data_IF_992430949979
#
_entry.id   IF_992430949979
#
_cell.length_a   1.000
_cell.length_b   1.000
_cell.length_c   1.000
_cell.angle_alpha   90.00
_cell.angle_beta   90.00
_cell.angle_gamma   90.00
#
_symmetry.space_group_name_H-M   'P 1'
#
loop_
_entity.id
_entity.type
_entity.pdbx_description
1 polymer ?
#
# COMPACT_ATOMS: atom_id res chain seq x y z
N UNK A 1 41.54 -41.23 -16.20
CA UNK A 1 40.66 -42.01 -15.32
C UNK A 1 40.42 -41.19 -14.33
N UNK A 2 38.97 -41.25 -14.12
CA UNK A 2 38.36 -40.50 -13.08
C UNK A 2 38.22 -41.48 -11.95
N UNK A 3 38.74 -40.35 -10.51
CA UNK A 3 38.77 -40.91 -9.29
C UNK A 3 37.60 -41.31 -9.01
N UNK A 4 36.85 -42.61 -8.26
CA UNK A 4 35.82 -42.50 -7.94
C UNK A 4 35.80 -42.11 -6.38
N UNK A 5 34.48 -41.21 -6.09
CA UNK A 5 34.88 -40.82 -4.80
C UNK A 5 33.62 -40.87 -4.02
N UNK A 6 33.01 -41.86 -3.74
CA UNK A 6 32.60 -41.78 -2.01
C UNK A 6 30.61 -41.71 -2.14
N UNK A 7 30.22 -42.92 -3.02
CA UNK A 7 28.77 -42.91 -1.94
C UNK A 7 28.54 -43.92 -1.31
N UNK A 8 28.72 -43.85 -0.09
CA UNK A 8 28.27 -45.40 1.02
C UNK A 8 27.07 -46.02 0.72
N UNK A 9 27.01 -47.75 1.25
CA UNK A 9 25.77 -48.51 0.39
C UNK A 9 24.72 -47.67 1.41
N UNK A 10 25.13 -47.09 2.75
CA UNK A 10 23.87 -46.52 3.47
C UNK A 10 23.35 -45.13 2.86
N UNK A 11 22.37 -44.99 2.08
CA UNK A 11 22.22 -43.51 1.81
C UNK A 11 20.93 -42.87 2.63
N UNK A 12 21.51 -42.65 4.05
CA UNK A 12 20.98 -41.31 4.68
C UNK A 12 20.65 -39.98 4.42
N UNK A 13 19.97 -39.62 2.98
CA UNK A 13 19.86 -38.72 2.70
C UNK A 13 18.91 -38.09 4.18
N UNK A 14 18.97 -36.59 4.62
CA UNK A 14 18.47 -36.19 5.12
C UNK A 14 17.27 -35.49 4.45
N UNK A 15 16.17 -36.23 4.67
CA UNK A 15 14.99 -36.42 3.83
C UNK A 15 14.22 -36.22 4.65
N UNK A 16 14.47 -35.28 6.01
CA UNK A 16 13.59 -34.75 6.80
C UNK A 16 12.42 -33.98 5.52
N UNK A 17 11.10 -34.04 5.92
CA UNK A 17 10.90 -32.87 4.77
C UNK A 17 10.74 -31.60 5.50
N UNK A 18 11.30 -30.88 4.14
CA UNK A 18 11.88 -29.51 4.53
C UNK A 18 10.57 -28.41 4.73
N UNK A 19 10.36 -28.12 5.92
CA UNK A 19 8.93 -27.45 6.50
C UNK A 19 9.16 -26.56 5.45
N UNK A 20 8.56 -26.49 4.51
CA UNK A 20 8.34 -25.31 3.78
C UNK A 20 6.76 -24.55 3.98
N UNK A 21 7.62 -23.45 5.38
CA UNK A 21 6.66 -22.71 6.08
C UNK A 21 6.10 -21.79 4.96
N UNK A 22 5.38 -22.29 3.94
CA UNK A 22 4.39 -21.48 3.25
C UNK A 22 3.60 -20.20 3.90
N UNK A 23 4.23 -19.32 4.35
CA UNK A 23 3.55 -17.86 4.92
C UNK A 23 3.43 -16.99 3.38
N UNK A 24 2.55 -16.41 3.24
CA UNK A 24 2.16 -15.83 2.22
C UNK A 24 3.07 -14.21 2.55
N UNK A 25 3.98 -14.00 1.94
CA UNK A 25 4.79 -12.81 2.03
C UNK A 25 4.17 -11.41 1.79
N UNK A 26 4.18 -10.67 2.84
CA UNK A 26 3.49 -8.96 3.16
C UNK A 26 3.60 -8.70 1.30
N UNK A 27 3.03 -8.02 1.00
CA UNK A 27 2.99 -7.00 -0.22
C UNK A 27 4.03 -5.97 0.40
N UNK A 28 4.65 -5.33 -0.21
CA UNK A 28 5.99 -4.64 -0.15
C UNK A 28 6.90 -3.98 -1.50
N UNK A 29 7.56 -2.38 -1.12
CA UNK A 29 7.81 -1.76 -2.24
C UNK A 29 9.50 -1.46 -1.92
N UNK A 30 10.35 -1.02 -2.74
CA UNK A 30 11.52 -0.88 -2.65
C UNK A 30 11.75 0.49 -3.62
N UNK A 31 12.35 1.43 -3.32
CA UNK A 31 12.29 2.84 -3.92
C UNK A 31 13.92 3.53 -3.31
N UNK A 32 14.33 4.41 -4.40
CA UNK A 32 15.67 4.93 -3.92
C UNK A 32 15.92 6.03 -4.81
N UNK A 33 16.70 7.51 -4.18
CA UNK A 33 17.12 8.36 -4.89
C UNK A 33 18.62 8.58 -4.36
N UNK A 34 19.25 9.78 -4.89
CA UNK A 34 20.74 9.85 -4.50
C UNK A 34 20.50 9.94 -3.11
N UNK A 35 19.58 10.27 -2.47
CA UNK A 35 19.45 10.43 -1.06
C UNK A 35 19.44 9.72 -0.15
N UNK A 36 18.15 9.09 -0.73
CA UNK A 36 17.30 8.35 0.35
C UNK A 36 17.00 6.66 -0.35
N UNK A 37 16.86 5.68 0.45
CA UNK A 37 16.75 4.38 0.18
C UNK A 37 15.57 4.38 0.92
N UNK A 38 14.55 3.32 0.70
CA UNK A 38 13.27 3.78 1.11
C UNK A 38 12.69 1.79 1.05
N UNK A 39 12.10 0.98 2.03
CA UNK A 39 11.12 0.01 1.55
C UNK A 39 9.91 0.29 2.63
N UNK A 40 8.83 -0.06 2.10
CA UNK A 40 7.45 0.07 2.89
C UNK A 40 6.83 -1.60 2.87
N UNK A 41 6.05 -1.82 3.75
CA UNK A 41 5.85 -2.98 3.94
C UNK A 41 4.51 -2.92 4.80
N UNK A 42 3.26 -3.22 3.71
CA UNK A 42 1.82 -3.70 4.41
C UNK A 42 1.81 -4.49 4.95
N UNK A 43 1.18 -4.13 5.94
CA UNK A 43 0.79 -4.78 7.35
C UNK A 43 -1.00 -5.01 7.31
N UNK A 44 -1.56 -5.29 8.26
CA UNK A 44 -3.39 -5.45 8.20
C UNK A 44 -3.78 -4.20 9.04
N UNK A 45 -2.23 -3.48 9.82
CA UNK A 45 -2.76 -2.18 10.89
C UNK A 45 -1.83 -0.92 10.16
N UNK A 46 -1.31 -1.25 10.04
CA UNK A 46 -0.24 0.15 9.22
C UNK A 46 0.60 -0.71 8.31
N UNK A 47 1.42 0.65 7.48
CA UNK A 47 2.22 0.60 6.17
C UNK A 47 3.57 1.30 7.38
N UNK A 48 4.40 0.07 7.45
CA UNK A 48 5.55 0.25 7.57
C UNK A 48 6.96 1.20 6.96
N UNK A 49 7.49 1.65 7.53
CA UNK A 49 8.62 2.48 6.46
C UNK A 49 9.56 2.21 6.70
N UNK A 50 10.93 2.06 6.66
CA UNK A 50 12.61 1.71 6.33
C UNK A 50 12.86 2.99 5.56
N UNK A 51 13.93 3.74 6.47
CA UNK A 51 14.21 4.55 5.53
C UNK A 51 16.06 5.08 5.79
N UNK A 52 16.96 5.01 4.50
CA UNK A 52 18.25 4.32 5.02
C UNK A 52 18.72 5.77 3.53
N UNK A 53 19.78 6.28 4.23
CA UNK A 53 20.98 7.25 3.40
C UNK A 53 21.16 6.68 2.27
N UNK A 54 21.53 6.65 1.48
CA UNK A 54 21.51 5.87 0.11
C UNK A 54 23.21 5.46 -0.27
N UNK A 55 23.70 6.79 0.04
CA UNK A 55 25.22 6.52 0.25
C UNK A 55 25.81 6.09 1.30
N UNK A 56 25.60 5.63 2.85
CA UNK A 56 26.01 4.72 3.83
C UNK A 56 25.15 4.08 4.52
N UNK A 57 23.64 3.45 4.00
CA UNK A 57 23.52 2.55 4.25
C UNK A 57 22.68 3.15 5.97
N UNK A 58 22.94 4.59 6.58
CA UNK A 58 22.92 4.92 7.64
C UNK A 58 21.03 5.08 7.83
N UNK A 59 20.01 4.78 9.08
CA UNK A 59 19.54 4.73 9.37
C UNK A 59 18.70 6.58 9.37
N UNK A 60 17.76 7.14 8.58
CA UNK A 60 17.13 8.24 8.13
C UNK A 60 16.27 8.61 9.39
N UNK A 61 16.29 9.10 10.98
CA UNK A 61 15.73 8.76 11.88
C UNK A 61 15.05 10.37 12.22
N UNK A 62 13.72 10.56 12.25
CA UNK A 62 13.32 11.70 13.50
C UNK A 62 12.75 12.66 12.04
N UNK A 63 12.82 11.98 10.41
CA UNK A 63 12.45 12.85 9.51
C UNK A 63 10.98 12.80 9.51
N UNK A 64 10.11 14.09 8.94
CA UNK A 64 8.90 14.03 8.25
C UNK A 64 8.91 13.28 7.03
N UNK A 65 7.69 12.62 7.45
CA UNK A 65 7.38 11.48 5.64
C UNK A 65 5.60 11.51 5.46
N UNK A 66 5.73 12.31 4.68
CA UNK A 66 4.27 11.99 4.08
C UNK A 66 4.15 10.65 2.85
N UNK A 67 3.46 10.24 2.91
CA UNK A 67 2.99 9.13 1.92
C UNK A 67 1.71 9.72 1.16
N UNK A 68 1.66 9.56 -0.41
CA UNK A 68 -0.05 9.65 -1.19
C UNK A 68 -0.16 8.37 -2.24
N UNK A 69 -1.83 8.46 -1.96
CA UNK A 69 -1.67 6.91 -2.73
C UNK A 69 -3.04 7.46 -3.55
N UNK A 70 -3.13 7.80 -4.84
CA UNK A 70 -3.75 8.62 -5.53
C UNK A 70 -4.55 9.86 -5.15
N UNK A 71 -6.12 10.01 -4.27
CA UNK A 71 -5.86 11.30 -3.90
C UNK A 71 -5.79 11.32 -2.04
N UNK A 72 -5.85 10.24 -1.48
CA UNK A 72 -5.27 10.10 -0.30
C UNK A 72 -3.67 10.26 -0.08
N UNK A 73 -3.68 11.21 1.27
CA UNK A 73 -2.20 11.15 1.84
C UNK A 73 -2.51 11.28 3.32
N UNK A 74 -1.53 10.51 3.72
CA UNK A 74 -1.08 10.63 5.33
C UNK A 74 0.50 11.40 5.59
N UNK A 75 0.68 11.42 7.00
CA UNK A 75 1.91 11.61 7.59
C UNK A 75 2.33 10.55 8.47
N UNK A 76 3.43 9.92 8.13
CA UNK A 76 4.12 8.84 9.26
C UNK A 76 4.23 9.25 9.95
N UNK A 77 4.41 8.45 11.17
CA UNK A 77 4.48 8.63 12.63
C UNK A 77 6.11 7.81 12.92
N UNK A 78 6.73 8.39 13.76
CA UNK A 78 8.02 7.59 13.66
C UNK A 78 8.14 7.05 15.07
N UNK A 79 8.06 5.45 15.19
CA UNK A 79 8.56 4.63 15.97
C UNK A 79 9.90 4.44 16.49
N UNK A 80 10.60 5.72 17.55
CA UNK A 80 11.99 5.58 18.20
C UNK A 80 12.16 4.34 18.43
N UNK A 81 11.75 3.50 18.64
CA UNK A 81 12.39 1.99 19.18
C UNK A 81 12.54 1.20 18.49
N UNK A 82 12.07 1.35 17.30
CA UNK A 82 12.21 0.33 15.97
C UNK A 82 12.69 1.13 14.83
N UNK A 83 13.07 2.30 14.97
CA UNK A 83 13.60 3.03 13.83
C UNK A 83 13.34 3.28 12.18
N UNK A 84 11.77 2.65 12.25
CA UNK A 84 10.68 2.91 11.27
C UNK A 84 9.45 4.13 11.08
N UNK A 85 8.86 4.03 10.45
CA UNK A 85 7.95 5.22 10.18
C UNK A 85 6.37 4.22 10.00
N UNK A 86 4.89 4.69 10.50
CA UNK A 86 4.29 4.08 10.22
C UNK A 86 2.88 4.65 9.86
N UNK A 87 2.10 4.39 8.67
CA UNK A 87 1.11 4.99 8.52
C UNK A 87 -0.41 3.98 9.03
N UNK A 88 -0.91 4.54 9.78
CA UNK A 88 -1.68 4.14 10.40
C UNK A 88 -3.45 4.35 10.33
N UNK A 89 -3.71 5.31 9.15
CA UNK A 89 -4.78 5.52 9.24
C UNK A 89 -6.36 4.82 8.31
N UNK A 90 -6.89 4.65 8.99
CA UNK A 90 -7.98 3.15 8.42
C UNK A 90 -8.46 3.65 6.95
N UNK A 91 -8.42 4.77 5.97
CA UNK A 91 -8.76 5.42 4.78
C UNK A 91 -7.75 4.72 4.41
N UNK A 92 -6.64 5.02 4.63
CA UNK A 92 -5.26 4.65 3.97
C UNK A 92 -5.08 3.29 3.40
N UNK A 93 -5.01 2.81 4.62
CA UNK A 93 -5.09 1.02 4.64
C UNK A 93 -6.14 0.61 4.22
N UNK A 94 -7.35 0.90 4.32
CA UNK A 94 -8.56 0.05 3.19
C UNK A 94 -8.05 0.07 2.13
N UNK A 95 -7.66 1.65 1.28
CA UNK A 95 -7.25 1.94 -0.11
C UNK A 95 -6.23 1.00 -0.68
N UNK A 96 -4.69 0.90 0.49
CA UNK A 96 -3.85 -0.43 -0.09
C UNK A 96 -4.26 -1.61 0.13
N UNK A 97 -5.20 -2.38 0.94
CA UNK A 97 -5.90 -3.43 1.26
C UNK A 97 -6.75 -3.69 -0.37
N UNK A 98 -6.76 -3.14 -1.17
CA UNK A 98 -7.88 -3.70 -2.01
C UNK A 98 -6.83 -4.16 -3.37
N UNK A 99 -7.18 -5.19 -4.01
CA UNK A 99 -6.45 -6.35 -4.72
C UNK A 99 -6.20 -4.86 -6.25
N UNK A 100 -4.87 -4.81 -6.73
CA UNK A 100 -4.70 -3.83 -7.41
C UNK A 100 -3.30 -3.55 -7.55
N UNK A 101 -2.73 -3.10 -8.49
CA UNK A 101 -1.19 -1.93 -8.23
C UNK A 101 -1.84 -0.63 -7.67
N UNK A 102 -1.29 0.00 -6.32
CA UNK A 102 -1.00 1.54 -6.29
C UNK A 102 0.03 2.02 -5.75
N UNK A 103 0.09 2.98 -7.35
CA UNK A 103 1.10 4.31 -7.08
C UNK A 103 0.98 4.95 -5.72
N UNK A 104 2.63 4.78 -4.91
CA UNK A 104 2.31 5.65 -4.29
C UNK A 104 3.62 6.66 -4.28
N UNK A 105 3.81 7.88 -3.24
CA UNK A 105 4.19 8.32 -3.48
C UNK A 105 4.55 9.25 -2.42
N UNK A 106 6.03 9.04 -1.48
CA UNK A 106 6.70 9.22 -0.45
C UNK A 106 7.70 10.59 -0.82
N UNK A 107 7.48 11.50 0.01
CA UNK A 107 7.97 12.91 0.52
C UNK A 107 8.74 12.66 2.02
N UNK A 108 10.23 12.82 1.53
CA UNK A 108 11.07 12.43 2.97
C UNK A 108 11.97 13.76 3.27
N UNK A 109 11.69 14.64 4.10
CA UNK A 109 12.08 15.71 4.73
C UNK A 109 12.68 15.35 6.02
N UNK A 110 14.31 15.14 6.04
CA UNK A 110 15.36 15.38 6.87
C UNK A 110 16.41 15.91 7.13
N UNK A 111 16.27 17.14 8.06
CA UNK A 111 16.82 18.70 8.10
C UNK A 111 16.53 19.44 6.90
N UNK A 112 17.75 19.16 6.15
CA UNK A 112 17.62 20.36 4.95
C UNK A 112 17.59 19.16 3.96
N UNK A 113 17.38 18.46 3.81
CA UNK A 113 17.35 17.27 3.14
C UNK A 113 16.05 16.85 2.37
N UNK A 114 15.31 17.16 1.37
CA UNK A 114 14.25 16.55 0.88
C UNK A 114 14.50 15.63 -0.43
N UNK A 115 13.27 15.18 -0.12
CA UNK A 115 13.67 14.03 -1.73
C UNK A 115 12.26 13.63 -1.95
N UNK A 116 11.69 12.99 -3.25
CA UNK A 116 10.59 12.66 -3.66
C UNK A 116 10.97 11.21 -4.28
N UNK A 117 10.15 10.15 -3.59
CA UNK A 117 10.77 8.37 -3.95
C UNK A 117 8.93 8.31 -4.67
N UNK A 118 8.84 7.20 -5.60
CA UNK A 118 7.98 6.97 -6.00
C UNK A 118 8.29 5.01 -6.54
N UNK A 119 7.22 4.81 -5.91
CA UNK A 119 6.96 2.94 -6.46
C UNK A 119 5.64 2.86 -6.50
N UNK A 120 5.59 1.42 -6.91
CA UNK A 120 3.91 0.41 -6.90
C UNK A 120 3.74 -0.73 -6.17
N UNK A 121 3.05 -0.41 -5.29
CA UNK A 121 2.38 -1.40 -3.99
C UNK A 121 1.69 -2.62 -5.04
N UNK A 122 1.76 -3.59 -4.93
CA UNK A 122 1.38 -4.79 -5.72
C UNK A 122 0.41 -5.47 -4.65
N UNK A 123 -1.07 -5.63 -4.58
CA UNK A 123 -1.88 -6.20 -3.57
C UNK A 123 -2.61 -7.21 -4.29
N UNK A 124 -2.16 -8.86 -4.29
CA UNK A 124 -2.98 -9.73 -5.21
C UNK A 124 -3.77 -10.25 -4.28
N UNK A 125 -4.49 -10.61 -4.83
CA UNK A 125 -5.85 -11.54 -4.80
C UNK A 125 -5.43 -12.40 -3.89
N UNK A 126 -5.55 -12.87 -2.28
CA UNK A 126 -5.59 -13.69 -1.86
C UNK A 126 -6.42 -15.13 -1.72
N UNK A 127 -6.28 -15.76 -2.71
CA UNK A 127 -7.09 -16.90 -2.53
C UNK A 127 -6.87 -17.59 -1.58
N UNK A 128 -7.74 -17.16 -0.31
CA UNK A 128 -7.85 -18.15 0.12
C UNK A 128 -7.89 -19.25 0.13
N UNK A 129 -6.56 -20.67 -0.70
CA UNK A 129 -7.91 -21.95 -1.00
C UNK A 129 -7.93 -22.53 0.17
N UNK A 130 -9.55 -22.41 0.78
CA UNK A 130 -10.10 -23.56 2.00
C UNK A 130 -9.12 -24.50 1.74
N UNK A 131 -8.74 -24.65 3.00
CA UNK A 131 -8.33 -25.82 3.30
C UNK A 131 -8.87 -26.98 2.69
N UNK A 132 -8.18 -27.57 1.64
CA UNK A 132 -8.73 -29.05 1.08
C UNK A 132 -8.55 -30.13 1.95
N UNK A 133 -9.72 -30.82 2.74
CA UNK A 133 -9.63 -31.68 3.77
C UNK A 133 -8.80 -32.78 2.39
N UNK A 134 -8.08 -33.25 2.63
CA UNK A 134 -7.42 -34.69 1.73
C UNK A 134 -8.54 -35.34 2.15
N UNK A 135 -9.63 -35.73 2.25
CA UNK A 135 -10.42 -37.21 2.10
C UNK A 135 -9.74 -37.82 1.17
N UNK A 136 -8.88 -38.91 1.25
CA UNK A 136 -8.56 -39.62 1.14
C UNK A 136 -9.94 -40.54 -0.26
N UNK A 137 -9.73 -40.89 -0.98
CA UNK A 137 -10.51 -41.69 -1.76
C UNK A 137 -11.40 -43.00 -1.24
N UNK A 138 -12.72 -42.66 -1.46
CA UNK A 138 -13.72 -43.90 -2.24
C UNK A 138 -14.27 -43.39 -3.23
N UNK A 139 -14.23 -44.23 -4.10
CA UNK A 139 -15.57 -44.41 -5.55
C UNK A 139 -16.79 -44.86 -5.11
N UNK A 140 -17.77 -44.30 -5.62
CA UNK A 140 -18.90 -44.62 -6.32
C UNK A 140 -20.26 -44.03 -6.03
N UNK A 141 -21.03 -43.29 -7.50
CA UNK A 141 -22.14 -43.79 -7.80
C UNK A 141 -22.68 -42.06 -8.06
N UNK A 142 -23.11 -41.69 -9.38
CA UNK A 142 -24.54 -40.70 -9.62
C UNK A 142 -25.39 -40.00 -8.71
N UNK A 143 -25.08 -38.84 -9.47
CA UNK A 143 -26.47 -38.20 -9.18
C UNK A 143 -26.22 -36.72 -9.77
N UNK A 144 -26.99 -36.85 -11.21
CA UNK A 144 -27.42 -35.44 -11.49
C UNK A 144 -27.51 -33.80 -10.49
N UNK A 145 -27.77 -33.20 -11.03
CA UNK A 145 -28.64 -32.40 -11.73
C UNK A 145 -28.04 -30.42 -11.77
N UNK A 146 -28.48 -29.80 -12.27
CA UNK A 146 -27.50 -29.05 -13.07
C UNK A 146 -27.81 -27.34 -12.32
N UNK A 147 -27.16 -26.66 -12.37
CA UNK A 147 -27.16 -25.57 -11.70
C UNK A 147 -26.43 -23.96 -12.45
N UNK A 148 -26.49 -24.11 -13.43
CA UNK A 148 -25.52 -23.16 -14.36
C UNK A 148 -26.04 -21.52 -13.92
N UNK A 149 -25.11 -20.64 -13.61
CA UNK A 149 -25.16 -19.18 -14.47
C UNK A 149 -26.26 -17.89 -13.80
N UNK A 150 -25.98 -17.29 -13.03
CA UNK A 150 -25.82 -15.76 -12.91
C UNK A 150 -24.59 -15.07 -11.80
N UNK A 151 -23.74 -14.47 -11.96
CA UNK A 151 -23.66 -13.26 -13.46
C UNK A 151 -24.49 -12.14 -13.04
N UNK A 152 -23.72 -11.05 -12.67
CA UNK A 152 -24.51 -9.34 -12.30
C UNK A 152 -25.39 -9.12 -11.83
N UNK A 153 -25.15 -8.37 -10.64
CA UNK A 153 -26.22 -7.78 -9.81
C UNK A 153 -25.61 -6.33 -10.20
N UNK A 154 -25.61 -5.48 -11.18
CA UNK A 154 -25.19 -4.16 -11.87
C UNK A 154 -26.69 -2.69 -11.58
N UNK A 155 -25.85 -1.92 -10.81
CA UNK A 155 -26.81 -0.62 -11.08
C UNK A 155 -28.00 -0.26 -10.50
N UNK A 156 -28.11 0.47 -9.40
CA UNK A 156 -29.13 1.38 -8.58
C UNK A 156 -28.23 2.39 -7.63
N UNK A 157 -27.62 2.99 -7.42
CA UNK A 157 -27.20 3.92 -6.81
C UNK A 157 -26.35 5.10 -6.96
N UNK A 158 -26.36 5.62 -8.42
CA UNK A 158 -25.55 6.69 -8.70
C UNK A 158 -26.48 7.94 -9.02
N UNK A 159 -27.55 8.35 -8.95
CA UNK A 159 -27.78 9.77 -8.92
C UNK A 159 -28.59 10.26 -7.74
N UNK A 160 -28.21 9.60 -6.51
CA UNK A 160 -28.99 10.35 -5.33
C UNK A 160 -27.88 11.64 -4.87
N UNK A 161 -26.31 11.18 -4.86
CA UNK A 161 -25.46 11.74 -4.32
C UNK A 161 -24.57 13.24 -4.78
N UNK A 162 -25.34 13.38 -6.14
CA UNK A 162 -25.16 14.41 -6.67
C UNK A 162 -25.02 15.92 -6.83
N UNK A 163 -26.75 15.19 -6.01
CA UNK A 163 -27.40 16.68 -5.14
C UNK A 163 -27.41 17.48 -3.87
N UNK A 164 -26.56 16.86 -3.46
CA UNK A 164 -25.82 17.19 -2.03
C UNK A 164 -24.27 18.43 -1.86
N UNK A 165 -23.53 17.90 -3.52
CA UNK A 165 -22.23 18.40 -3.25
C UNK A 165 -22.81 19.96 -4.16
N UNK A 166 -23.92 20.27 -4.49
CA UNK A 166 -23.69 21.11 -5.40
C UNK A 166 -24.07 22.47 -4.45
N UNK A 167 -25.23 22.14 -3.30
CA UNK A 167 -25.96 23.07 -2.02
C UNK A 167 -24.50 23.55 -1.54
N UNK A 168 -23.58 22.97 -0.89
CA UNK A 168 -22.84 23.31 -0.14
C UNK A 168 -22.06 24.66 -1.01
N UNK A 169 -21.78 24.52 -1.86
CA UNK A 169 -20.38 25.28 -2.98
C UNK A 169 -21.03 26.72 -2.72
N UNK A 170 -22.36 26.76 -2.98
CA UNK A 170 -22.90 28.03 -3.88
C UNK A 170 -23.31 28.86 -2.46
N UNK A 171 -22.91 28.00 -0.80
CA UNK A 171 -22.98 29.42 0.42
C UNK A 171 -21.93 30.51 0.36
N UNK A 172 -20.66 29.51 -0.03
CA UNK A 172 -19.27 30.20 0.44
C UNK A 172 -18.93 31.20 -0.22
N UNK A 173 -19.55 31.64 -1.92
CA UNK A 173 -19.32 33.04 -2.96
C UNK A 173 -20.19 34.04 -2.88
N UNK A 174 -20.91 33.82 -1.08
CA UNK A 174 -21.59 35.93 -1.10
C UNK A 174 -20.82 36.15 0.04
N UNK A 175 -19.46 36.16 0.55
CA UNK A 175 -18.60 36.76 1.81
C UNK A 175 -17.58 37.44 1.12
N UNK A 176 -17.28 38.20 -0.24
CA UNK A 176 -16.61 38.91 -0.11
C UNK A 176 -16.72 39.83 -1.25
N UNK A 177 -17.43 40.84 -0.65
CA UNK A 177 -17.28 42.43 -1.31
C UNK A 177 -15.79 43.03 -0.96
N UNK A 178 -15.12 43.67 -2.02
CA UNK A 178 -14.22 44.29 -2.26
C UNK A 178 -14.82 45.82 -1.43
N UNK A 179 -13.79 46.22 -0.98
CA UNK A 179 -13.42 48.06 0.08
C UNK A 179 -13.13 48.81 -1.23
N UNK A 180 -13.79 50.16 -1.39
CA UNK A 180 -12.99 50.75 -2.19
C UNK A 180 -12.37 51.71 -1.59
N UNK A 181 -10.91 51.46 -2.86
CA UNK A 181 -10.14 52.85 -2.85
C UNK A 181 -9.98 53.95 -1.87
N UNK A 182 -9.77 54.80 -1.13
CA UNK A 182 -9.36 55.66 -0.59
C UNK A 182 -8.47 56.77 -1.18
N UNK A 183 -7.95 57.91 -1.11
CA UNK A 183 -6.87 59.10 -1.61
C UNK A 183 -7.37 59.14 -3.34
N UNK A 184 -6.62 60.59 -3.87
CA UNK A 184 -6.21 61.97 -3.10
C UNK A 184 -6.58 62.64 -3.97
N UNK A 185 -7.06 63.81 -3.45
CA UNK A 185 -6.56 65.18 -3.98
C UNK A 185 -6.01 65.71 -5.14
N UNK A 186 -6.44 67.40 -5.60
CA UNK A 186 -5.55 68.18 -5.87
C UNK A 186 -5.98 68.66 -7.54
N UNK A 187 -6.24 69.64 -7.83
CA UNK A 187 -5.80 71.05 -9.02
C UNK A 187 -7.15 71.15 -10.11
N UNK A 188 -7.76 72.79 -9.71
CA UNK A 188 -7.06 73.83 -10.48
C UNK A 188 -7.65 73.76 -11.80
N UNK A 189 -8.48 74.29 -12.21
CA UNK A 189 -8.41 75.47 -13.39
C UNK A 189 -9.36 76.67 -13.40
#
# INVERSE_FOLDING_TARGET
MAAPGAHGPNGEHLDGPVQTVSGKALPRIETSTEQFELIATLHADELSILIDRFATNEPVLNARVEVEAGSLKASAKFHADHGDYAVDDPAFLTALASVGEHALVFTVVSGKDSDLLSANLVQSATTFAAGGTHASHDKDHHGHEHGGVLRWGLAALTTALLAWAATRWARRRKRARPLPPATTSRGQS
#
